data_IF_569300173652
#
_entry.id   IF_569300173652
#
_cell.length_a   1.000
_cell.length_b   1.000
_cell.length_c   1.000
_cell.angle_alpha   90.00
_cell.angle_beta   90.00
_cell.angle_gamma   90.00
#
_symmetry.space_group_name_H-M   'P 1'
#
loop_
_entity.id
_entity.type
_entity.pdbx_description
1 polymer ?
#
# COMPACT_ATOMS: atom_id res chain seq x y z
N UNK A 1 -49.80 38.49 17.81
CA UNK A 1 -48.38 38.91 18.18
C UNK A 1 -48.02 37.80 17.67
N UNK A 2 -47.65 37.43 16.60
CA UNK A 2 -46.92 36.56 15.77
C UNK A 2 -45.57 36.71 15.43
N UNK A 3 -44.87 35.91 15.99
CA UNK A 3 -43.06 36.13 15.89
C UNK A 3 -42.71 34.70 15.37
N UNK A 4 -42.22 34.83 14.43
CA UNK A 4 -41.27 34.00 13.44
C UNK A 4 -40.14 32.65 14.32
N UNK A 5 -39.91 32.24 13.95
CA UNK A 5 -38.70 30.91 14.47
C UNK A 5 -37.66 30.98 14.14
N UNK A 6 -36.68 31.61 14.79
CA UNK A 6 -35.44 32.03 14.49
C UNK A 6 -34.46 30.91 14.59
N UNK A 7 -34.20 30.56 12.98
CA UNK A 7 -33.13 29.32 12.85
C UNK A 7 -31.75 29.72 12.03
N UNK A 8 -31.22 29.81 13.01
CA UNK A 8 -29.89 29.69 12.30
C UNK A 8 -28.89 28.68 13.15
N UNK A 9 -28.31 27.57 12.57
CA UNK A 9 -27.14 26.88 12.60
C UNK A 9 -26.20 27.73 12.24
N UNK A 10 -25.43 27.29 13.45
CA UNK A 10 -23.78 27.36 13.07
C UNK A 10 -23.02 25.82 13.29
N UNK A 11 -23.39 25.53 12.13
CA UNK A 11 -22.55 23.86 12.10
C UNK A 11 -21.07 23.96 12.17
N UNK A 12 -20.34 24.38 12.94
CA UNK A 12 -18.78 24.39 13.40
C UNK A 12 -18.32 23.72 12.85
N UNK A 13 -17.97 24.25 10.86
CA UNK A 13 -16.78 23.87 10.52
C UNK A 13 -15.66 23.44 11.69
N UNK A 14 -14.78 22.37 11.75
CA UNK A 14 -13.62 22.16 11.70
C UNK A 14 -12.76 22.41 10.94
N UNK A 15 -11.84 23.55 11.54
CA UNK A 15 -11.10 24.56 9.95
C UNK A 15 -10.02 23.17 9.50
N UNK A 16 -9.79 23.81 8.82
CA UNK A 16 -8.21 22.98 8.00
C UNK A 16 -7.13 23.65 9.15
N UNK A 17 -7.13 22.21 9.89
CA UNK A 17 -5.89 22.75 10.66
C UNK A 17 -4.31 21.61 9.98
N UNK A 18 -4.03 21.85 8.54
CA UNK A 18 -3.12 21.19 8.06
C UNK A 18 -1.61 22.17 9.34
N UNK A 19 -2.12 21.95 9.66
CA UNK A 19 -0.12 22.30 10.70
C UNK A 19 0.79 21.01 10.72
N UNK A 20 1.59 20.77 9.84
CA UNK A 20 3.04 20.21 9.49
C UNK A 20 2.73 19.15 10.17
N UNK A 21 2.10 17.92 9.80
CA UNK A 21 1.85 16.28 10.25
C UNK A 21 3.33 16.17 9.91
N UNK A 22 4.18 15.90 10.89
CA UNK A 22 5.29 14.93 10.39
C UNK A 22 4.91 13.43 11.02
N UNK A 23 4.66 12.38 9.83
CA UNK A 23 4.74 10.90 9.45
C UNK A 23 6.41 10.66 9.58
N UNK A 24 6.59 9.67 10.55
CA UNK A 24 8.06 8.81 10.04
C UNK A 24 7.95 7.67 9.71
N UNK A 25 8.16 6.70 8.56
CA UNK A 25 8.19 5.42 8.43
C UNK A 25 9.12 4.48 8.27
N UNK A 26 9.76 3.79 9.12
CA UNK A 26 10.89 2.54 9.69
C UNK A 26 10.62 1.89 8.85
N UNK A 27 12.14 1.65 8.20
CA UNK A 27 11.90 0.31 7.13
C UNK A 27 13.43 0.09 7.03
N UNK A 28 13.76 -1.41 7.67
CA UNK A 28 15.09 -2.01 7.39
C UNK A 28 15.91 -1.72 6.28
N UNK A 29 17.13 -1.80 6.19
CA UNK A 29 17.88 -1.93 4.91
C UNK A 29 19.11 -2.93 4.89
N UNK A 30 18.48 -3.87 4.48
CA UNK A 30 19.97 -4.85 4.31
C UNK A 30 20.77 -4.89 2.74
N UNK A 31 21.88 -4.29 3.21
CA UNK A 31 23.12 -3.93 2.01
C UNK A 31 23.53 -5.73 2.09
N UNK A 32 22.04 -6.43 1.25
CA UNK A 32 23.02 -7.77 0.97
C UNK A 32 22.62 -7.73 -1.19
N UNK A 33 23.08 -8.43 -1.44
CA UNK A 33 23.21 -8.90 -3.00
C UNK A 33 21.64 -9.45 -3.58
N UNK A 34 20.86 -9.43 -2.35
CA UNK A 34 19.82 -9.92 -3.22
C UNK A 34 18.55 -9.10 -3.01
N UNK A 35 18.06 -9.09 -4.36
CA UNK A 35 17.10 -7.76 -4.61
C UNK A 35 15.82 -7.53 -3.43
N UNK A 36 15.52 -6.80 -3.46
CA UNK A 36 14.15 -6.47 -1.94
C UNK A 36 14.55 -5.82 -0.88
N UNK A 37 15.90 -5.86 -0.78
CA UNK A 37 16.42 -5.64 0.38
C UNK A 37 16.75 -4.22 0.88
N UNK A 38 16.72 -3.31 0.09
CA UNK A 38 16.69 -1.77 0.21
C UNK A 38 15.61 -0.88 -0.29
N UNK A 39 15.44 0.61 -0.01
CA UNK A 39 14.58 1.30 -0.44
C UNK A 39 14.55 2.03 -2.10
N UNK A 40 14.31 1.48 -2.63
CA UNK A 40 14.17 1.94 -4.21
C UNK A 40 13.91 3.59 -4.40
N UNK A 41 14.61 3.77 -5.41
CA UNK A 41 14.05 5.09 -5.66
C UNK A 41 12.48 5.26 -5.72
N UNK A 42 11.51 4.23 -6.69
CA UNK A 42 9.96 4.12 -7.39
C UNK A 42 9.38 3.86 -5.96
N UNK A 43 9.95 3.21 -4.58
CA UNK A 43 9.19 2.84 -3.66
C UNK A 43 8.97 4.81 -2.68
N UNK A 44 10.04 5.43 -2.61
CA UNK A 44 9.87 6.47 -2.18
C UNK A 44 8.93 7.69 -2.97
N UNK A 45 8.83 7.53 -4.31
CA UNK A 45 8.09 8.37 -5.14
C UNK A 45 6.64 7.84 -5.02
N UNK A 46 6.32 6.09 -4.78
CA UNK A 46 4.85 6.33 -4.47
C UNK A 46 4.56 6.36 -3.10
N UNK A 47 5.57 6.26 -2.11
CA UNK A 47 5.24 6.31 -0.94
C UNK A 47 4.61 8.11 -0.69
N UNK A 48 5.44 8.99 -1.05
CA UNK A 48 5.37 10.35 -1.34
C UNK A 48 3.75 10.39 -1.98
N UNK A 49 3.88 10.41 -3.13
CA UNK A 49 2.15 10.13 -3.50
C UNK A 49 0.97 9.88 -3.15
N UNK A 50 1.38 8.61 -2.03
CA UNK A 50 0.37 8.08 -0.94
C UNK A 50 0.22 9.36 0.02
N UNK A 51 1.41 9.76 0.50
CA UNK A 51 1.35 10.68 1.75
C UNK A 51 0.73 12.42 1.26
N UNK A 52 0.98 12.80 -0.19
CA UNK A 52 0.09 13.55 -0.59
C UNK A 52 -1.79 13.57 -0.74
N UNK A 53 -2.10 12.07 -1.43
CA UNK A 53 -3.37 11.82 -1.40
C UNK A 53 -3.74 11.20 -0.18
N UNK A 54 -3.57 11.71 0.71
CA UNK A 54 -3.66 10.27 2.66
C UNK A 54 -4.96 11.00 2.77
N UNK A 55 -5.39 12.31 2.44
CA UNK A 55 -7.01 11.73 2.39
C UNK A 55 -8.19 10.80 2.33
N UNK A 56 -7.67 10.13 1.21
CA UNK A 56 -8.29 9.17 0.54
C UNK A 56 -7.98 8.10 0.71
N UNK A 57 -7.30 7.72 1.19
CA UNK A 57 -6.86 6.36 2.05
C UNK A 57 -7.73 5.40 3.39
N UNK A 58 -7.96 6.41 3.87
CA UNK A 58 -8.76 5.91 5.18
C UNK A 58 -9.78 4.67 5.20
N UNK A 59 -9.89 3.67 5.37
CA UNK A 59 -10.77 2.60 5.35
C UNK A 59 -10.38 1.82 3.44
N UNK A 60 -9.66 1.89 2.91
CA UNK A 60 -9.12 1.27 1.49
C UNK A 60 -8.81 0.13 2.12
N UNK A 61 -9.21 -0.85 1.15
CA UNK A 61 -8.64 -2.09 1.32
C UNK A 61 -7.36 -2.12 0.21
N UNK A 62 -5.98 -2.28 0.64
CA UNK A 62 -4.31 -1.81 -0.20
C UNK A 62 -4.01 -2.85 -0.11
N UNK A 63 -3.65 -3.87 -1.53
CA UNK A 63 -2.54 -4.45 -1.81
C UNK A 63 -1.22 -4.10 -1.98
N UNK A 64 -0.08 -4.15 -1.41
CA UNK A 64 0.67 -4.25 -2.28
C UNK A 64 1.40 -5.88 -2.83
N UNK A 65 1.81 -5.27 -4.11
CA UNK A 65 2.62 -6.65 -4.47
C UNK A 65 4.52 -6.25 -4.61
N UNK A 66 4.79 -6.91 -4.51
CA UNK A 66 6.94 -6.65 -4.27
C UNK A 66 7.13 -5.83 -3.61
N UNK A 67 6.53 -6.11 -2.52
CA UNK A 67 6.47 -5.30 -1.22
C UNK A 67 7.90 -4.87 -0.80
N UNK A 68 8.66 -5.65 -0.86
CA UNK A 68 9.98 -5.65 -0.56
C UNK A 68 10.22 -5.30 0.65
N UNK A 69 10.95 -3.56 1.33
CA UNK A 69 11.40 -3.42 2.63
C UNK A 69 9.35 -2.60 3.07
N UNK A 70 8.75 -2.66 1.86
CA UNK A 70 7.34 -2.29 2.42
C UNK A 70 7.13 -0.69 2.75
N UNK A 71 8.09 -0.04 2.03
CA UNK A 71 7.67 1.93 2.46
C UNK A 71 6.13 2.04 1.82
N UNK A 72 5.85 2.12 0.51
CA UNK A 72 4.42 2.14 0.03
C UNK A 72 3.68 1.94 1.10
N UNK A 73 3.29 0.07 1.40
CA UNK A 73 2.19 -0.05 1.86
C UNK A 73 2.26 0.34 3.64
N UNK A 74 3.40 0.75 4.15
CA UNK A 74 3.47 1.18 5.82
C UNK A 74 3.07 2.67 5.28
N UNK A 75 3.39 3.33 4.72
CA UNK A 75 2.83 4.45 4.63
C UNK A 75 1.61 4.43 3.76
N UNK A 76 0.95 4.11 3.61
CA UNK A 76 -0.85 4.05 3.58
C UNK A 76 -0.99 3.16 4.87
N UNK A 77 -1.01 2.29 5.40
CA UNK A 77 -0.99 1.46 6.68
C UNK A 77 -1.33 3.22 7.64
N UNK A 78 0.09 3.62 7.60
CA UNK A 78 0.05 4.65 8.82
C UNK A 78 -1.48 6.35 8.39
N UNK A 79 -1.67 6.15 6.75
CA UNK A 79 -2.44 6.89 6.58
C UNK A 79 -3.98 6.59 6.83
N UNK A 80 -4.63 5.31 7.22
CA UNK A 80 -5.46 4.40 8.28
C UNK A 80 -6.25 3.42 6.85
N UNK A 81 -5.38 3.15 5.82
CA UNK A 81 -5.67 2.05 4.63
C UNK A 81 -5.87 0.93 6.09
N UNK A 82 -6.74 -0.51 5.35
CA UNK A 82 -6.36 -1.49 5.45
C UNK A 82 -5.81 -2.47 4.92
N UNK A 83 -4.03 -2.76 4.88
CA UNK A 83 -3.15 -2.72 3.73
C UNK A 83 -3.11 -4.16 4.21
N UNK A 84 -2.82 -5.00 3.32
CA UNK A 84 -1.99 -6.34 3.02
C UNK A 84 -0.52 -6.14 2.22
N UNK A 85 0.57 -6.29 2.51
CA UNK A 85 1.86 -6.42 2.12
C UNK A 85 1.70 -8.10 1.22
N UNK A 86 2.55 -8.20 0.06
CA UNK A 86 3.02 -9.45 -0.51
C UNK A 86 3.95 -9.13 -1.05
N UNK A 87 5.03 -10.56 -0.93
CA UNK A 87 6.30 -10.88 -1.63
C UNK A 87 5.96 -12.36 -2.33
N UNK A 88 7.15 -12.39 -3.36
CA UNK A 88 7.37 -14.31 -3.35
C UNK A 88 7.21 -15.29 -2.30
N UNK A 89 6.29 -15.95 -2.29
CA UNK A 89 6.19 -16.80 -1.48
C UNK A 89 7.60 -17.76 -1.39
N UNK A 90 8.61 -18.10 -2.78
CA UNK A 90 9.79 -18.68 -2.72
C UNK A 90 10.76 -18.06 -2.15
N UNK A 91 10.47 -16.58 -1.75
CA UNK A 91 11.90 -15.77 -0.46
C UNK A 91 11.01 -15.56 0.40
N UNK A 92 11.19 -16.76 1.78
CA UNK A 92 10.79 -16.27 2.91
C UNK A 92 11.40 -15.08 3.48
N UNK A 93 12.28 -15.18 2.84
CA UNK A 93 13.34 -13.81 3.94
C UNK A 93 12.62 -12.50 3.02
N UNK A 94 12.13 -12.19 2.02
CA UNK A 94 11.35 -10.88 1.75
C UNK A 94 9.83 -11.08 2.36
N UNK A 95 9.43 -12.44 2.80
CA UNK A 95 8.22 -12.08 3.61
C UNK A 95 8.84 -11.70 5.16
N UNK A 96 9.83 -12.30 5.78
CA UNK A 96 10.65 -11.69 6.91
C UNK A 96 10.54 -10.35 7.30
N UNK A 97 11.07 -9.82 5.98
CA UNK A 97 11.50 -8.16 6.02
C UNK A 97 10.24 -7.50 5.91
N UNK A 98 8.99 -7.72 5.16
CA UNK A 98 7.46 -7.15 5.20
C UNK A 98 6.93 -7.02 6.84
N UNK A 99 7.16 -8.29 7.49
CA UNK A 99 6.91 -8.65 8.78
C UNK A 99 7.98 -7.67 9.73
N UNK A 100 8.93 -7.58 9.59
CA UNK A 100 9.71 -6.44 10.67
C UNK A 100 9.15 -5.04 10.08
N UNK A 101 9.21 -4.75 9.18
CA UNK A 101 8.96 -2.92 8.92
C UNK A 101 7.85 -2.88 8.98
N UNK A 102 6.16 -3.83 9.72
CA UNK A 102 5.52 -4.18 10.34
C UNK A 102 5.72 -3.47 11.44
N UNK A 103 6.68 -4.38 12.11
CA UNK A 103 7.49 -4.43 13.63
C UNK A 103 7.43 -2.98 14.43
N UNK A 104 8.72 -2.45 12.98
CA UNK A 104 9.07 -1.13 13.47
C UNK A 104 8.37 -0.01 13.70
N UNK A 105 7.41 -0.28 12.77
CA UNK A 105 6.03 1.01 12.89
C UNK A 105 5.07 0.35 13.83
N UNK A 106 4.76 -0.32 14.28
CA UNK A 106 4.04 -0.38 15.52
C UNK A 106 2.73 -0.86 15.05
N UNK A 107 2.55 -1.79 13.58
CA UNK A 107 1.46 -1.70 12.79
C UNK A 107 0.96 -3.22 12.94
N UNK A 108 0.78 -4.12 13.53
CA UNK A 108 0.47 -5.59 13.86
C UNK A 108 -0.53 -6.19 12.95
N UNK A 109 -1.43 -5.29 12.63
CA UNK A 109 -2.33 -5.54 12.07
C UNK A 109 -2.26 -5.64 10.32
N UNK A 110 -1.35 -5.11 10.11
CA UNK A 110 -1.06 -5.25 8.21
C UNK A 110 -0.66 -6.53 8.63
N UNK A 111 -1.72 -7.53 7.20
CA UNK A 111 -1.16 -8.86 6.82
C UNK A 111 -0.19 -8.95 6.14
N UNK A 112 0.16 -9.64 6.04
CA UNK A 112 2.01 -10.46 5.23
C UNK A 112 1.34 -11.82 4.24
N UNK A 113 1.53 -12.08 3.26
CA UNK A 113 1.06 -13.47 2.62
C UNK A 113 2.04 -13.38 1.50
N UNK A 114 2.35 -14.47 1.32
CA UNK A 114 2.73 -14.99 0.03
C UNK A 114 2.64 -14.90 -1.71
N UNK A 115 2.93 -13.88 -2.44
CA UNK A 115 2.77 -14.08 -3.75
C UNK A 115 3.50 -14.15 -4.80
N UNK A 116 3.75 -14.86 -5.45
CA UNK A 116 4.87 -15.12 -6.25
C UNK A 116 3.69 -14.79 -8.10
N UNK A 117 4.73 -13.64 -8.73
CA UNK A 117 3.92 -13.09 -9.59
C UNK A 117 3.52 -14.41 -10.69
N UNK A 118 2.97 -14.59 -11.20
CA UNK A 118 1.92 -15.89 -12.72
C UNK A 118 1.55 -16.76 -11.98
N UNK A 119 1.93 -16.66 -10.68
CA UNK A 119 0.97 -17.95 -9.96
C UNK A 119 -0.13 -17.44 -9.24
N UNK A 120 -1.31 -18.69 -9.30
CA UNK A 120 -2.29 -18.40 -9.00
C UNK A 120 -2.57 -19.74 -7.25
N UNK A 121 -2.06 -19.00 -6.35
CA UNK A 121 -2.06 -19.43 -4.90
C UNK A 121 -3.43 -19.61 -4.41
N UNK A 122 -3.51 -19.84 -3.31
CA UNK A 122 -4.77 -20.03 -2.47
C UNK A 122 -4.81 -18.83 -1.66
N UNK A 123 -3.53 -18.28 -1.19
CA UNK A 123 -3.59 -16.99 -0.74
C UNK A 123 -3.94 -15.88 -1.34
N UNK A 124 -3.77 -15.54 -2.76
CA UNK A 124 -4.03 -14.59 -3.81
C UNK A 124 -5.81 -15.02 -4.02
N UNK A 125 -6.11 -16.03 -4.05
CA UNK A 125 -7.74 -16.49 -4.46
C UNK A 125 -8.31 -16.11 -2.79
N UNK A 126 -8.06 -16.07 -1.55
CA UNK A 126 -8.12 -15.73 -0.84
C UNK A 126 -8.45 -14.40 -0.10
N UNK A 127 -7.39 -13.34 -0.46
CA UNK A 127 -7.88 -11.74 -0.26
C UNK A 127 -8.93 -11.19 -0.33
N UNK A 128 -9.37 -10.41 0.69
CA UNK A 128 -10.46 -9.71 0.60
C UNK A 128 -10.42 -9.07 -0.90
N UNK A 129 -11.70 -8.47 -1.17
CA UNK A 129 -11.49 -7.05 -2.42
C UNK A 129 -11.15 -6.40 -2.11
N UNK A 130 -10.07 -5.48 -3.27
CA UNK A 130 -8.92 -4.63 -3.00
C UNK A 130 -9.33 -3.29 -3.63
N UNK A 131 -9.09 -2.22 -3.67
CA UNK A 131 -9.81 -1.19 -3.36
C UNK A 131 -8.40 -0.31 -4.70
N UNK A 132 -7.12 -0.83 -3.82
CA UNK A 132 -6.08 -0.18 -4.59
C UNK A 132 -4.89 -1.21 -4.26
N UNK A 133 -4.18 -1.47 -6.13
CA UNK A 133 -3.13 -2.16 -5.86
C UNK A 133 -1.83 -1.18 -5.90
N UNK A 134 -0.78 -1.46 -5.34
CA UNK A 134 0.47 -0.57 -5.07
C UNK A 134 1.55 -1.79 -5.67
N UNK A 135 2.28 -1.05 -6.47
CA UNK A 135 3.53 -1.21 -7.15
C UNK A 135 4.58 -0.95 -7.99
N UNK A 136 5.74 -0.63 -7.06
CA UNK A 136 7.11 0.26 -6.76
C UNK A 136 7.72 -0.57 -7.81
N UNK A 137 8.05 -0.49 -9.03
CA UNK A 137 9.06 -0.96 -9.59
C UNK A 137 9.28 -2.38 -9.79
N UNK A 138 8.25 -2.96 -10.04
CA UNK A 138 8.24 -4.23 -10.14
C UNK A 138 8.09 -4.20 -11.72
N UNK A 139 8.14 -3.50 -12.34
CA UNK A 139 8.61 -3.82 -13.82
C UNK A 139 9.91 -3.89 -14.35
N UNK A 140 11.09 -4.04 -13.25
CA UNK A 140 12.75 -4.34 -13.40
C UNK A 140 13.33 -4.81 -14.17
N UNK A 141 12.91 -6.72 -14.05
CA UNK A 141 13.29 -7.58 -14.46
C UNK A 141 12.71 -8.06 -16.02
N UNK A 142 13.11 -7.66 -17.81
CA UNK A 142 12.10 -8.54 -18.47
C UNK A 142 11.19 -9.24 -18.23
N UNK A 143 12.08 -10.39 -17.56
CA UNK A 143 11.60 -11.88 -17.53
C UNK A 143 10.22 -12.11 -16.51
N UNK A 144 10.15 -10.95 -15.72
CA UNK A 144 9.05 -10.98 -14.46
C UNK A 144 7.38 -10.11 -15.22
N UNK A 145 7.74 -9.59 -16.75
CA UNK A 145 6.93 -8.55 -16.71
C UNK A 145 5.46 -9.47 -17.48
N UNK A 146 5.14 -10.22 -18.05
CA UNK A 146 4.37 -10.91 -17.97
C UNK A 146 3.34 -11.78 -17.04
N UNK A 147 4.15 -12.46 -16.00
CA UNK A 147 3.90 -12.89 -14.86
C UNK A 147 3.47 -12.06 -13.80
N UNK A 148 3.93 -10.53 -13.42
CA UNK A 148 3.83 -9.46 -12.94
C UNK A 148 2.48 -9.03 -13.69
N UNK A 149 2.02 -8.63 -14.60
CA UNK A 149 0.60 -8.32 -15.95
C UNK A 149 -0.51 -9.46 -15.47
N UNK A 150 0.25 -10.79 -15.63
CA UNK A 150 -1.14 -11.35 -15.05
C UNK A 150 -1.56 -11.54 -13.88
N UNK A 151 -0.69 -11.16 -12.85
CA UNK A 151 -0.90 -11.28 -11.68
C UNK A 151 -2.09 -10.19 -11.32
N UNK A 152 -1.73 -8.83 -11.72
CA UNK A 152 -2.43 -7.63 -12.06
C UNK A 152 -3.91 -7.80 -12.73
N UNK A 153 -4.19 -8.62 -13.78
CA UNK A 153 -5.04 -8.75 -14.37
C UNK A 153 -6.03 -9.90 -13.43
N UNK A 154 -5.63 -10.82 -12.87
CA UNK A 154 -6.41 -11.95 -11.83
C UNK A 154 -6.87 -11.22 -11.07
N UNK A 155 -6.04 -10.01 -10.43
CA UNK A 155 -6.87 -8.95 -9.03
C UNK A 155 -8.04 -7.84 -9.87
N UNK A 156 -7.31 -7.63 -10.96
CA UNK A 156 -8.53 -6.65 -11.90
C UNK A 156 -9.89 -7.45 -12.10
N UNK A 157 -9.66 -8.40 -12.69
CA UNK A 157 -11.32 -9.41 -12.85
C UNK A 157 -12.23 -9.90 -11.38
N UNK A 158 -11.02 -9.80 -10.65
CA UNK A 158 -11.52 -9.78 -8.97
C UNK A 158 -11.87 -8.50 -8.92
N UNK A 159 -12.07 -7.75 -9.14
CA UNK A 159 -11.83 -6.72 -8.35
C UNK A 159 -12.23 -5.09 -9.40
N UNK A 160 -13.51 -5.50 -10.14
CA UNK A 160 -13.29 -4.57 -11.51
C UNK A 160 -12.96 -2.64 -11.00
N UNK A 161 -13.39 -2.86 -10.06
CA UNK A 161 -13.24 -1.07 -9.57
C UNK A 161 -11.62 -0.43 -9.36
N UNK A 162 -10.59 -1.44 -9.12
CA UNK A 162 -9.49 -1.46 -8.46
C UNK A 162 -8.83 -0.68 -9.12
N UNK A 163 -7.74 -0.21 -8.46
CA UNK A 163 -6.93 1.24 -8.97
C UNK A 163 -5.52 0.50 -9.12
N UNK A 164 -4.39 0.19 -10.07
CA UNK A 164 -3.19 0.06 -10.01
C UNK A 164 -2.48 1.23 -9.95
N UNK A 165 -1.74 1.57 -8.48
CA UNK A 165 -1.00 2.69 -8.38
C UNK A 165 0.24 2.35 -8.60
N UNK A 166 1.24 2.27 -10.04
CA UNK A 166 2.66 2.17 -9.90
C UNK A 166 3.28 3.06 -10.12
N UNK A 167 4.82 2.88 -10.04
CA UNK A 167 6.04 4.29 -10.02
C UNK A 167 7.44 2.89 -10.47
N UNK A 168 7.77 3.27 -11.96
CA UNK A 168 8.64 2.66 -12.56
C UNK A 168 10.20 3.49 -13.06
N UNK A 169 10.96 3.14 -12.70
CA UNK A 169 11.78 3.39 -13.45
C UNK A 169 12.71 3.38 -14.68
N UNK A 170 12.49 3.55 -15.61
CA UNK A 170 13.40 3.18 -17.74
C UNK A 170 14.94 3.58 -17.14
#
# INVERSE_FOLDING_TARGET
MWSEPSASGSRRQPGLGAEGAILEVRVPQVLHLQYGMYVWPCAVVLAQYLWFHRGSLPGKAVLEIGAGVSLPGIMAAKCGAEVTLSDSSELPHCLEICRQSCQMNDLPQVHVIGVTWGHVSQDLLALPPQDIILASDVFFEPEDFEDVITTVYLLMQKNPKVQLWSTYQC
#
